data_IF_121439444382
#
_entry.id   IF_121439444382
#
_cell.length_a   1.000
_cell.length_b   1.000
_cell.length_c   1.000
_cell.angle_alpha   90.00
_cell.angle_beta   90.00
_cell.angle_gamma   90.00
#
_symmetry.space_group_name_H-M   'P 1'
#
loop_
_entity.id
_entity.type
_entity.pdbx_description
1 polymer ?
#
# COMPACT_ATOMS: atom_id res chain seq x y z
N UNK A 1 -21.20 -10.37 -2.64
CA UNK A 1 -20.05 -9.84 -3.35
C UNK A 1 -19.22 -11.24 -3.90
N UNK A 2 -18.71 -10.18 -5.16
CA UNK A 2 -18.41 -11.71 -5.99
C UNK A 2 -16.64 -11.31 -5.98
N UNK A 3 -16.02 -12.74 -6.43
CA UNK A 3 -14.54 -12.76 -5.76
C UNK A 3 -14.07 -11.22 -6.67
N UNK A 4 -14.49 -11.41 -7.41
CA UNK A 4 -13.69 -9.76 -8.41
C UNK A 4 -13.35 -8.99 -7.31
N UNK A 5 -14.55 -8.32 -6.74
CA UNK A 5 -14.52 -7.34 -5.88
C UNK A 5 -13.80 -7.71 -4.56
N UNK A 6 -13.89 -9.06 -4.43
CA UNK A 6 -12.97 -9.06 -3.11
C UNK A 6 -11.58 -8.74 -3.44
N UNK A 7 -11.07 -9.39 -4.09
CA UNK A 7 -9.53 -9.28 -4.81
C UNK A 7 -9.17 -7.64 -4.70
N UNK A 8 -10.38 -6.63 -5.19
CA UNK A 8 -9.70 -5.36 -5.42
C UNK A 8 -9.88 -4.69 -4.62
N UNK A 9 -10.67 -5.10 -3.00
CA UNK A 9 -10.61 -4.53 -1.92
C UNK A 9 -9.31 -4.90 -1.09
N UNK A 10 -8.68 -5.70 -1.36
CA UNK A 10 -7.45 -6.33 -0.48
C UNK A 10 -6.04 -6.19 -1.24
N UNK A 11 -6.27 -5.44 -2.85
CA UNK A 11 -5.59 -4.93 -3.81
C UNK A 11 -4.84 -6.56 -4.24
N UNK A 12 -5.73 -7.78 -4.60
CA UNK A 12 -4.91 -8.70 -5.63
C UNK A 12 -5.69 -8.82 -6.58
N UNK A 13 -6.01 -7.55 -6.58
CA UNK A 13 -7.42 -7.60 -8.06
C UNK A 13 -6.81 -7.19 -8.95
N UNK A 14 -5.25 -7.32 -9.48
CA UNK A 14 -4.42 -7.68 -10.79
C UNK A 14 -3.92 -8.44 -11.18
N UNK A 15 -4.43 -10.20 -10.30
CA UNK A 15 -3.94 -11.19 -10.96
C UNK A 15 -4.71 -11.40 -11.97
N UNK A 16 -5.92 -11.10 -12.56
CA UNK A 16 -6.78 -11.46 -13.52
C UNK A 16 -6.95 -10.90 -14.58
N UNK A 17 -6.00 -9.64 -15.52
CA UNK A 17 -6.79 -8.62 -16.49
C UNK A 17 -5.77 -7.79 -17.37
N UNK A 18 -4.40 -7.42 -16.75
CA UNK A 18 -3.81 -6.56 -17.14
C UNK A 18 -2.49 -6.96 -17.00
N UNK A 19 -1.91 -8.03 -16.57
CA UNK A 19 -0.32 -8.30 -16.96
C UNK A 19 0.25 -10.11 -16.35
N UNK A 20 -0.26 -10.66 -17.29
CA UNK A 20 0.39 -11.76 -17.52
C UNK A 20 1.81 -11.59 -17.53
N UNK A 21 2.63 -12.27 -15.93
CA UNK A 21 4.03 -11.86 -16.25
C UNK A 21 4.78 -13.35 -16.30
N UNK A 22 3.75 -14.59 -17.14
CA UNK A 22 4.03 -15.85 -17.26
C UNK A 22 4.39 -15.68 -18.86
N UNK A 23 4.22 -14.52 -19.60
CA UNK A 23 4.90 -14.50 -20.56
C UNK A 23 6.50 -14.74 -20.87
N UNK A 24 6.63 -14.27 -19.81
CA UNK A 24 8.01 -13.95 -19.85
C UNK A 24 9.04 -15.14 -19.26
N UNK A 25 7.98 -15.86 -18.56
CA UNK A 25 8.09 -16.84 -17.93
C UNK A 25 8.27 -18.64 -18.42
N UNK A 26 7.19 -18.75 -19.56
CA UNK A 26 6.79 -19.86 -20.39
C UNK A 26 8.16 -21.10 -20.70
N UNK A 27 9.22 -20.71 -20.54
CA UNK A 27 10.60 -21.70 -20.47
C UNK A 27 10.36 -22.57 -19.30
N UNK A 28 9.96 -23.92 -19.09
CA UNK A 28 10.43 -24.76 -17.87
C UNK A 28 9.96 -24.44 -16.93
N UNK A 29 8.60 -26.04 -17.01
CA UNK A 29 8.17 -26.02 -16.02
C UNK A 29 8.75 -26.92 -15.24
N UNK A 30 8.85 -26.67 -13.55
CA UNK A 30 9.40 -27.64 -12.90
C UNK A 30 8.30 -28.47 -12.09
N UNK A 31 8.01 -30.08 -12.13
CA UNK A 31 6.93 -30.55 -11.18
C UNK A 31 7.25 -29.87 -9.73
N UNK A 32 6.19 -29.55 -9.06
CA UNK A 32 5.97 -29.95 -7.94
C UNK A 32 5.77 -30.67 -7.05
N UNK A 33 6.79 -31.27 -6.48
CA UNK A 33 6.31 -32.87 -5.70
C UNK A 33 7.48 -31.97 -4.63
N UNK A 34 6.76 -32.12 -3.23
CA UNK A 34 7.61 -32.12 -1.96
C UNK A 34 8.09 -30.66 -1.98
N UNK A 35 7.69 -30.05 -0.01
CA UNK A 35 8.13 -28.64 0.18
C UNK A 35 9.88 -29.20 0.90
N UNK A 36 9.90 -30.68 0.56
CA UNK A 36 11.61 -30.36 1.25
C UNK A 36 12.81 -29.90 0.30
N UNK A 37 12.31 -29.69 -0.42
CA UNK A 37 14.40 -30.25 -1.70
C UNK A 37 13.89 -28.01 -1.80
N UNK A 38 13.59 -27.41 -1.58
CA UNK A 38 14.22 -25.75 -1.55
C UNK A 38 15.93 -25.59 -1.31
N UNK A 39 16.54 -25.86 -1.77
CA UNK A 39 17.67 -25.14 -1.51
C UNK A 39 18.02 -23.77 -1.34
N UNK A 40 18.33 -23.38 -0.54
CA UNK A 40 18.71 -21.66 -0.82
C UNK A 40 19.70 -21.22 -1.82
N UNK A 41 19.68 -22.03 -3.33
CA UNK A 41 19.72 -21.56 -4.65
C UNK A 41 18.73 -21.22 -5.22
N UNK A 42 17.03 -21.19 -5.20
CA UNK A 42 16.14 -21.81 -5.70
C UNK A 42 16.07 -19.80 -6.71
N UNK A 43 15.44 -20.33 -7.63
CA UNK A 43 15.49 -19.18 -8.85
C UNK A 43 14.69 -17.53 -8.20
N UNK A 44 13.73 -17.72 -6.52
CA UNK A 44 13.59 -16.49 -6.27
C UNK A 44 14.63 -16.00 -5.02
N UNK A 45 16.07 -16.90 -4.68
CA UNK A 45 17.15 -16.22 -4.31
C UNK A 45 17.92 -15.34 -5.44
N UNK A 46 17.88 -15.91 -6.55
CA UNK A 46 18.72 -15.27 -7.91
C UNK A 46 18.06 -13.71 -7.61
N UNK A 47 16.64 -13.61 -7.88
CA UNK A 47 15.73 -12.08 -8.09
C UNK A 47 16.36 -11.27 -6.64
N UNK A 48 16.48 -12.19 -5.92
CA UNK A 48 16.50 -11.27 -4.57
C UNK A 48 18.30 -10.60 -4.70
N UNK A 49 18.93 -10.95 -5.51
CA UNK A 49 20.23 -10.59 -5.82
C UNK A 49 20.53 -9.81 -6.98
N UNK A 50 19.82 -10.16 -7.67
CA UNK A 50 19.36 -9.07 -8.64
C UNK A 50 19.08 -7.87 -8.50
N UNK A 51 20.60 -7.04 -8.72
CA UNK A 51 20.25 -5.14 -8.93
C UNK A 51 20.27 -5.09 -10.61
N UNK A 52 19.40 -4.57 -10.79
CA UNK A 52 19.10 -3.96 -11.97
C UNK A 52 19.96 -2.94 -12.43
N UNK A 53 20.91 -3.25 -13.50
CA UNK A 53 22.16 -1.48 -13.61
C UNK A 53 20.72 -0.60 -13.95
N UNK A 54 21.08 0.45 -13.38
CA UNK A 54 20.19 1.71 -13.86
C UNK A 54 20.51 2.03 -15.33
N UNK A 55 21.49 1.51 -16.00
CA UNK A 55 21.45 2.23 -17.46
C UNK A 55 20.63 1.19 -18.50
N UNK A 56 19.82 2.21 -19.11
CA UNK A 56 18.18 1.93 -20.17
C UNK A 56 17.23 2.41 -20.11
N UNK A 57 16.82 3.06 -18.70
CA UNK A 57 15.15 3.04 -18.63
C UNK A 57 15.40 4.61 -18.72
N UNK A 58 14.91 4.99 -19.71
CA UNK A 58 14.20 6.49 -19.25
C UNK A 58 13.47 6.97 -18.28
N UNK A 59 13.96 8.18 -17.26
CA UNK A 59 13.14 8.26 -16.27
C UNK A 59 12.08 8.71 -16.61
N UNK A 60 10.50 8.77 -15.97
CA UNK A 60 9.39 9.26 -16.78
C UNK A 60 9.30 10.60 -15.97
N UNK A 61 10.41 11.74 -15.74
CA UNK A 61 10.25 13.04 -15.13
C UNK A 61 9.41 14.36 -15.90
N UNK A 62 8.87 14.43 -14.98
CA UNK A 62 7.44 15.74 -15.51
C UNK A 62 6.06 14.97 -15.51
N UNK A 63 6.22 13.42 -15.30
CA UNK A 63 4.68 12.89 -15.63
C UNK A 63 3.62 13.65 -14.11
N UNK A 64 2.48 13.70 -14.35
CA UNK A 64 1.48 14.65 -13.66
C UNK A 64 0.30 13.75 -13.90
N UNK A 65 -0.44 13.38 -12.49
CA UNK A 65 -1.80 12.80 -12.34
C UNK A 65 -2.62 13.81 -13.26
N UNK A 66 -3.99 12.86 -14.12
CA UNK A 66 -4.87 13.36 -14.68
C UNK A 66 -5.79 14.13 -12.92
N UNK A 67 -6.62 15.20 -13.01
CA UNK A 67 -7.05 15.15 -11.94
C UNK A 67 -8.47 14.70 -12.03
N UNK A 68 -9.00 14.45 -13.29
CA UNK A 68 -10.60 14.40 -13.82
C UNK A 68 -10.70 12.84 -12.96
N UNK A 69 -10.07 11.81 -13.36
CA UNK A 69 -10.53 10.40 -13.07
C UNK A 69 -10.17 10.40 -11.21
N UNK A 70 -9.57 11.44 -10.49
CA UNK A 70 -9.27 11.13 -9.24
C UNK A 70 -10.27 12.14 -8.12
N UNK A 71 -10.24 13.07 -8.87
CA UNK A 71 -11.58 13.94 -8.17
C UNK A 71 -13.16 13.14 -8.36
N UNK A 72 -12.96 12.18 -9.72
CA UNK A 72 -14.54 11.27 -9.44
C UNK A 72 -14.32 10.39 -8.74
N UNK A 73 -13.28 9.68 -8.13
CA UNK A 73 -12.83 8.83 -7.33
C UNK A 73 -13.66 8.86 -5.79
N UNK A 74 -12.06 10.14 -5.60
CA UNK A 74 -12.89 11.03 -4.49
C UNK A 74 -14.11 11.41 -4.11
N UNK A 75 -15.02 12.07 -5.22
CA UNK A 75 -16.33 12.68 -4.61
C UNK A 75 -17.61 11.21 -4.54
N UNK A 76 -16.90 10.46 -5.32
CA UNK A 76 -17.69 8.97 -4.87
C UNK A 76 -17.68 8.80 -3.80
N UNK A 77 -16.76 8.87 -3.22
CA UNK A 77 -17.09 8.44 -1.32
C UNK A 77 -17.30 9.48 -0.36
N UNK A 78 -17.97 10.86 -0.94
CA UNK A 78 -18.69 11.73 -0.36
C UNK A 78 -19.52 11.40 0.79
N UNK A 79 -20.52 10.32 0.68
CA UNK A 79 -21.67 9.73 1.51
C UNK A 79 -20.79 9.10 2.52
N UNK A 80 -19.52 8.07 2.18
CA UNK A 80 -18.91 7.63 3.51
C UNK A 80 -18.11 8.57 4.07
N UNK A 81 -17.34 9.86 3.99
CA UNK A 81 -16.98 10.85 4.47
C UNK A 81 -17.77 11.49 4.93
N UNK A 82 -18.71 11.94 4.84
CA UNK A 82 -19.83 12.43 5.63
C UNK A 82 -20.25 11.89 6.52
N UNK A 83 -20.23 10.51 6.86
CA UNK A 83 -20.62 9.76 8.14
C UNK A 83 -19.36 9.22 9.06
N UNK A 84 -18.51 9.63 8.39
CA UNK A 84 -16.85 9.34 8.98
C UNK A 84 -16.60 10.83 10.03
N UNK A 85 -17.20 11.81 8.95
CA UNK A 85 -16.89 13.13 9.68
C UNK A 85 -18.19 13.74 10.40
N UNK A 86 -18.71 13.49 10.40
CA UNK A 86 -20.64 13.93 11.20
C UNK A 86 -20.49 13.47 12.50
N UNK A 87 -19.54 13.32 13.20
CA UNK A 87 -19.46 12.81 14.57
C UNK A 87 -18.81 13.78 14.90
N UNK A 88 -17.40 14.36 14.44
CA UNK A 88 -16.51 15.63 14.89
C UNK A 88 -17.42 16.85 14.43
N UNK A 89 -18.07 17.48 13.22
CA UNK A 89 -18.52 18.65 13.02
C UNK A 89 -20.28 18.88 12.93
N UNK A 90 -21.00 17.57 13.24
CA UNK A 90 -22.10 18.46 13.29
C UNK A 90 -22.62 18.39 11.72
N UNK A 91 -23.97 18.44 11.73
CA UNK A 91 -25.03 18.67 11.11
C UNK A 91 -25.06 19.86 9.86
N UNK A 92 -24.75 20.96 10.67
CA UNK A 92 -24.65 22.34 9.75
C UNK A 92 -23.51 22.74 9.26
N UNK A 93 -22.48 22.06 9.11
CA UNK A 93 -21.01 22.67 8.99
C UNK A 93 -20.27 21.34 7.80
N UNK A 94 -20.89 19.78 8.10
CA UNK A 94 -20.51 19.24 7.25
C UNK A 94 -19.80 19.23 6.42
N UNK A 95 -21.09 19.59 5.59
CA UNK A 95 -21.25 19.45 4.00
C UNK A 95 -20.01 20.94 3.48
N UNK A 96 -20.09 22.02 4.10
CA UNK A 96 -18.92 23.08 3.65
C UNK A 96 -17.68 22.35 4.20
N UNK A 97 -17.64 21.65 4.91
CA UNK A 97 -16.12 20.95 5.53
C UNK A 97 -15.82 20.08 4.15
N UNK A 98 -16.89 19.44 4.12
CA UNK A 98 -16.14 18.36 2.38
C UNK A 98 -16.52 18.98 1.77
N UNK A 99 -16.75 20.22 1.33
CA UNK A 99 -16.08 20.68 -0.09
C UNK A 99 -14.92 21.32 -0.06
N UNK A 100 -14.65 22.24 0.95
CA UNK A 100 -13.00 22.51 1.33
C UNK A 100 -12.12 21.22 1.08
N UNK A 101 -12.41 19.69 1.45
CA UNK A 101 -11.29 18.35 1.36
C UNK A 101 -11.27 18.57 0.33
N UNK A 102 -12.63 18.66 -0.01
CA UNK A 102 -12.62 18.56 -1.77
C UNK A 102 -11.38 19.25 -3.13
N UNK A 103 -11.65 20.48 -2.61
CA UNK A 103 -11.01 21.69 -3.11
C UNK A 103 -8.94 21.41 -2.88
N UNK A 104 -9.20 20.93 -1.50
CA UNK A 104 -7.84 20.63 -0.89
C UNK A 104 -7.59 19.79 -1.64
N UNK A 105 -8.45 18.89 -1.86
CA UNK A 105 -7.79 17.54 -2.79
C UNK A 105 -6.91 17.83 -3.78
N UNK A 106 -8.21 18.72 -4.50
CA UNK A 106 -7.93 19.25 -6.04
C UNK A 106 -6.39 19.77 -6.00
N UNK A 107 -6.49 21.02 -5.41
CA UNK A 107 -4.94 21.87 -5.04
C UNK A 107 -3.41 21.00 -4.74
N UNK A 108 -3.86 19.39 -4.41
CA UNK A 108 -2.70 18.59 -3.62
C UNK A 108 -2.20 18.04 -4.82
N UNK A 109 -2.99 17.66 -6.18
CA UNK A 109 -3.07 16.04 -7.18
C UNK A 109 -2.06 17.49 -7.47
N UNK A 110 -1.47 18.01 -7.84
CA UNK A 110 0.08 18.28 -8.96
C UNK A 110 1.29 18.27 -7.93
N UNK A 111 0.98 18.00 -6.66
CA UNK A 111 2.14 17.96 -5.53
C UNK A 111 2.47 16.48 -5.74
N UNK A 112 1.27 14.93 -6.01
CA UNK A 112 1.58 14.08 -6.19
C UNK A 112 2.60 13.34 -6.75
N UNK A 113 3.69 12.50 -5.86
CA UNK A 113 4.51 11.97 -6.86
C UNK A 113 3.54 10.95 -7.67
N UNK A 114 3.96 10.85 -9.17
CA UNK A 114 3.79 10.06 -10.30
C UNK A 114 4.19 8.86 -10.21
N UNK A 115 3.27 7.74 -9.64
CA UNK A 115 3.95 6.44 -9.06
C UNK A 115 3.98 5.32 -10.88
N UNK A 116 2.95 6.05 -11.55
CA UNK A 116 2.44 5.16 -12.64
C UNK A 116 1.21 4.44 -12.48
N UNK A 117 0.82 4.52 -13.41
CA UNK A 117 -1.26 4.00 -13.23
C UNK A 117 -1.40 2.64 -12.89
N UNK A 118 -0.54 2.02 -13.32
CA UNK A 118 -0.72 0.11 -13.43
C UNK A 118 0.09 0.16 -11.93
N UNK A 119 0.56 0.88 -10.83
CA UNK A 119 1.49 0.73 -9.98
C UNK A 119 0.44 -0.58 -8.49
N UNK A 120 1.01 -0.81 -8.41
CA UNK A 120 0.32 -1.92 -7.27
C UNK A 120 0.42 -1.34 -5.57
N UNK A 121 0.86 0.03 -5.81
CA UNK A 121 1.00 1.04 -4.63
C UNK A 121 -0.53 2.13 -4.58
N UNK A 122 -1.13 1.74 -5.82
CA UNK A 122 -1.97 3.00 -6.13
C UNK A 122 -3.18 3.22 -5.47
N UNK A 123 -3.91 1.30 -5.25
CA UNK A 123 -4.55 0.98 -4.09
C UNK A 123 -4.56 1.91 -2.31
N UNK A 124 -3.35 2.04 -2.21
CA UNK A 124 -2.87 2.59 -0.50
C UNK A 124 -2.66 4.13 -1.29
N UNK A 125 -2.05 4.53 -1.75
CA UNK A 125 -1.02 5.67 -2.12
C UNK A 125 -2.20 6.69 -2.41
N UNK A 126 -3.35 6.40 -3.33
CA UNK A 126 -4.66 7.27 -3.58
C UNK A 126 -5.26 7.65 -2.35
N UNK A 127 -5.68 6.39 -1.49
CA UNK A 127 -6.66 6.40 -0.24
C UNK A 127 -5.98 8.03 0.42
N UNK A 128 -4.20 7.45 0.88
CA UNK A 128 -3.49 8.15 2.00
C UNK A 128 -3.15 9.82 1.55
N UNK A 129 -3.14 9.99 -0.13
CA UNK A 129 -3.43 11.36 -0.34
C UNK A 129 -4.74 11.93 -0.07
N UNK A 130 -5.70 11.26 -0.65
CA UNK A 130 -6.71 11.72 0.03
C UNK A 130 -6.90 12.17 1.68
N UNK A 131 -6.73 11.36 2.18
CA UNK A 131 -6.24 11.59 3.76
C UNK A 131 -5.39 12.77 4.13
N UNK A 132 -4.15 12.80 3.23
CA UNK A 132 -3.59 14.02 3.49
C UNK A 132 -4.29 15.78 3.00
N UNK A 133 -5.30 15.10 2.69
CA UNK A 133 -6.07 16.32 1.93
C UNK A 133 -6.86 16.56 3.20
N UNK A 134 -7.69 15.62 3.41
CA UNK A 134 -8.65 15.88 4.50
C UNK A 134 -8.05 16.29 6.11
N UNK A 135 -6.90 15.64 6.59
CA UNK A 135 -6.55 16.43 7.34
C UNK A 135 -5.92 18.09 7.50
N UNK A 136 -5.16 18.32 6.14
CA UNK A 136 -5.11 20.09 6.34
C UNK A 136 -6.15 20.34 5.99
N UNK A 137 -7.23 20.29 5.85
CA UNK A 137 -8.56 21.06 6.38
C UNK A 137 -9.08 20.83 7.80
N UNK A 138 -8.79 20.07 8.39
CA UNK A 138 -9.60 19.86 9.70
C UNK A 138 -8.88 20.21 10.74
N UNK A 139 -7.52 20.19 10.17
CA UNK A 139 -6.13 21.06 11.38
C UNK A 139 -6.51 22.24 11.66
N UNK A 140 -7.27 23.45 10.37
CA UNK A 140 -7.43 24.57 10.62
C UNK A 140 -9.11 24.46 11.66
N UNK A 141 -9.89 23.52 11.92
CA UNK A 141 -10.67 23.33 12.66
C UNK A 141 -10.44 22.96 14.13
N UNK A 142 -8.92 22.74 14.19
CA UNK A 142 -8.58 22.26 15.35
C UNK A 142 -8.50 21.16 15.30
N UNK A 143 -8.73 19.99 14.86
CA UNK A 143 -8.63 18.51 15.21
C UNK A 143 -7.16 18.29 15.19
N UNK A 144 -7.12 17.77 16.16
CA UNK A 144 -5.55 17.22 16.71
C UNK A 144 -5.00 15.83 15.86
N UNK A 145 -3.83 15.71 15.65
CA UNK A 145 -3.36 14.89 14.66
C UNK A 145 -3.60 13.47 15.16
N UNK A 146 -3.39 13.38 16.21
CA UNK A 146 -3.86 12.14 16.96
C UNK A 146 -5.04 11.41 16.42
N UNK A 147 -6.12 12.55 16.87
CA UNK A 147 -7.44 12.38 17.06
C UNK A 147 -8.05 12.14 15.85
N UNK A 148 -7.35 12.92 14.91
CA UNK A 148 -7.55 12.38 12.95
C UNK A 148 -7.28 11.11 13.07
N UNK A 149 -5.86 10.78 13.57
CA UNK A 149 -5.36 9.19 12.84
C UNK A 149 -6.55 8.00 13.25
N UNK A 150 -6.57 8.06 14.69
CA UNK A 150 -7.81 7.31 15.69
C UNK A 150 -9.33 7.19 15.01
N UNK A 151 -9.84 8.26 14.45
CA UNK A 151 -10.87 8.16 13.50
C UNK A 151 -10.54 7.39 12.18
N UNK A 152 -9.69 7.60 11.71
CA UNK A 152 -9.40 6.25 10.26
C UNK A 152 -9.06 5.47 10.73
N UNK A 153 -7.94 5.57 11.88
CA UNK A 153 -7.90 3.77 12.09
C UNK A 153 -9.22 2.93 12.37
N UNK A 154 -9.89 3.41 13.81
CA UNK A 154 -11.09 3.41 13.85
C UNK A 154 -11.86 3.23 12.77
N UNK A 155 -12.23 3.70 11.78
CA UNK A 155 -12.91 3.40 10.62
C UNK A 155 -12.26 1.95 9.48
N UNK A 156 -10.82 2.48 8.97
CA UNK A 156 -10.28 1.41 9.09
C UNK A 156 -10.50 -0.22 9.71
N UNK A 157 -10.48 -0.38 10.78
CA UNK A 157 -10.85 -1.53 12.01
C UNK A 157 -12.07 -2.10 11.50
N UNK A 158 -13.02 -1.07 11.45
CA UNK A 158 -14.53 -1.49 11.29
C UNK A 158 -14.92 -1.98 9.89
N UNK A 159 -13.98 -1.62 8.67
CA UNK A 159 -14.14 -1.98 7.46
C UNK A 159 -13.81 -3.10 7.55
N UNK A 160 -12.50 -3.50 7.92
CA UNK A 160 -11.61 -4.66 8.07
C UNK A 160 -12.41 -5.99 8.46
N UNK A 161 -13.14 -5.58 9.86
CA UNK A 161 -14.02 -7.07 10.71
C UNK A 161 -15.18 -7.05 9.64
N UNK A 162 -15.47 -6.11 8.93
CA UNK A 162 -17.05 -6.61 8.29
C UNK A 162 -16.68 -7.61 7.35
N UNK A 163 -15.46 -8.11 6.98
CA UNK A 163 -15.03 -9.33 6.15
C UNK A 163 -15.75 -10.37 7.25
N UNK A 164 -15.45 -10.32 8.31
CA UNK A 164 -15.69 -11.77 8.70
C UNK A 164 -14.54 -12.66 9.28
N UNK A 165 -14.14 -13.12 10.17
CA UNK A 165 -12.92 -13.78 10.72
C UNK A 165 -12.05 -14.77 9.58
N UNK A 166 -13.07 -15.80 9.62
CA UNK A 166 -12.94 -16.94 8.20
C UNK A 166 -12.62 -16.52 7.34
N UNK A 167 -12.97 -15.42 6.82
CA UNK A 167 -12.51 -14.92 5.59
C UNK A 167 -11.40 -14.09 5.47
N UNK A 168 -11.13 -13.38 6.81
CA UNK A 168 -9.60 -12.24 6.72
C UNK A 168 -8.53 -13.42 6.76
N UNK A 169 -8.74 -14.77 7.70
CA UNK A 169 -7.66 -15.53 7.75
C UNK A 169 -7.43 -16.10 6.65
N UNK A 170 -8.73 -16.43 5.51
CA UNK A 170 -8.57 -17.27 4.03
C UNK A 170 -7.53 -16.25 3.34
N UNK A 171 -7.32 -14.66 3.42
CA UNK A 171 -6.59 -13.85 2.70
C UNK A 171 -5.29 -14.27 3.42
N UNK A 172 -5.25 -13.58 4.47
CA UNK A 172 -3.82 -14.01 5.51
C UNK A 172 -3.01 -15.15 5.11
N UNK A 173 -3.58 -16.59 4.73
CA UNK A 173 -3.17 -17.39 4.36
C UNK A 173 -2.48 -17.68 2.84
N UNK A 174 -3.71 -16.70 1.79
CA UNK A 174 -3.19 -16.44 0.36
C UNK A 174 -1.76 -15.65 0.10
N UNK A 175 -1.55 -15.11 1.20
CA UNK A 175 -0.14 -13.87 1.43
C UNK A 175 0.55 -15.12 1.19
N UNK A 176 0.81 -16.10 1.52
CA UNK A 176 1.99 -17.15 1.42
C UNK A 176 2.13 -18.60 0.45
N UNK A 177 1.29 -18.12 -0.38
CA UNK A 177 1.24 -18.51 -1.50
C UNK A 177 2.19 -18.18 -2.20
N UNK A 178 2.44 -19.22 -3.53
CA UNK A 178 4.06 -19.37 -3.99
C UNK A 178 3.59 -18.07 -5.23
N UNK A 179 2.78 -18.11 -5.51
CA UNK A 179 2.58 -16.82 -6.38
C UNK A 179 2.39 -15.20 -6.11
N UNK A 180 1.94 -15.23 -4.92
CA UNK A 180 2.02 -13.96 -3.98
C UNK A 180 3.25 -13.48 -3.96
N UNK A 181 3.91 -14.47 -3.40
CA UNK A 181 5.75 -14.61 -3.43
C UNK A 181 6.63 -14.06 -4.36
N UNK A 182 5.84 -14.87 -5.90
CA UNK A 182 6.53 -14.24 -6.88
C UNK A 182 5.91 -13.04 -7.56
N UNK A 183 4.56 -12.45 -6.85
CA UNK A 183 4.51 -11.48 -7.54
C UNK A 183 5.48 -10.05 -6.64
N UNK A 184 5.34 -10.21 -5.73
CA UNK A 184 6.24 -8.98 -4.67
C UNK A 184 7.42 -9.16 -4.76
N UNK A 185 8.16 -10.40 -5.00
CA UNK A 185 9.15 -10.37 -5.91
C UNK A 185 9.76 -9.57 -7.02
N UNK A 186 8.64 -9.79 -7.67
CA UNK A 186 8.94 -9.13 -9.46
C UNK A 186 8.33 -7.98 -9.03
N UNK A 187 7.36 -7.15 -8.09
CA UNK A 187 6.98 -5.99 -8.08
C UNK A 187 8.30 -5.27 -7.37
N UNK A 188 9.34 -5.71 -6.51
CA UNK A 188 10.39 -5.38 -5.70
C UNK A 188 11.35 -5.23 -7.23
N UNK A 189 11.42 -5.64 -7.80
CA UNK A 189 12.52 -5.98 -8.54
C UNK A 189 12.02 -4.70 -9.91
N UNK A 190 10.99 -4.97 -10.27
CA UNK A 190 10.38 -3.58 -11.00
C UNK A 190 10.83 -2.19 -10.51
N UNK A 191 10.40 -2.23 -8.97
CA UNK A 191 10.45 -0.86 -8.46
C UNK A 191 11.98 -0.15 -8.63
N UNK A 192 12.78 -0.96 -8.64
CA UNK A 192 14.43 -1.12 -8.47
C UNK A 192 14.84 0.14 -9.87
N UNK A 193 14.42 -0.42 -11.07
CA UNK A 193 14.26 0.47 -12.20
C UNK A 193 14.60 1.75 -12.13
N UNK A 194 12.99 2.11 -11.28
CA UNK A 194 13.05 3.91 -10.74
C UNK A 194 12.42 4.52 -11.84
N UNK A 195 11.26 3.96 -12.76
CA UNK A 195 10.72 4.27 -14.16
C UNK A 195 10.71 5.97 -13.65
N UNK A 196 10.08 6.12 -12.25
CA UNK A 196 9.45 7.43 -11.30
C UNK A 196 10.16 7.91 -10.23
N UNK A 197 10.83 8.58 -10.22
CA UNK A 197 11.46 9.35 -9.08
C UNK A 197 11.09 9.11 -7.69
N UNK A 198 9.84 9.65 -7.67
CA UNK A 198 9.35 9.59 -6.55
C UNK A 198 8.38 8.00 -6.09
N UNK A 199 8.27 7.43 -6.79
CA UNK A 199 8.11 5.84 -6.45
C UNK A 199 8.56 5.49 -5.35
N UNK A 200 7.94 3.91 -4.93
CA UNK A 200 8.37 3.00 -4.21
C UNK A 200 9.90 2.22 -4.37
N UNK A 201 10.86 2.00 -4.03
CA UNK A 201 11.98 1.15 -4.13
C UNK A 201 11.61 0.21 -2.77
N UNK A 202 11.79 -1.14 -3.83
CA UNK A 202 11.35 -1.91 -2.90
C UNK A 202 12.62 -3.32 -3.12
N UNK A 203 12.95 -3.95 -1.98
CA UNK A 203 13.49 -4.88 -2.43
C UNK A 203 12.70 -6.31 -1.02
N UNK A 204 13.10 -7.73 -2.21
CA UNK A 204 12.11 -8.36 -1.69
C UNK A 204 13.44 -9.14 -0.60
N UNK A 205 12.75 -10.05 0.32
CA UNK A 205 13.25 -11.04 0.96
C UNK A 205 12.81 -11.96 1.28
N UNK A 206 13.62 -12.67 0.80
CA UNK A 206 13.01 -14.25 1.44
C UNK A 206 13.51 -14.81 2.39
N UNK A 207 12.44 -15.18 3.93
CA UNK A 207 12.86 -15.60 4.79
C UNK A 207 13.17 -17.34 4.87
N UNK A 208 13.74 -17.45 6.13
CA UNK A 208 14.00 -18.40 6.33
C UNK A 208 13.15 -19.43 6.67
N UNK A 209 12.06 -19.39 7.18
CA UNK A 209 10.90 -20.11 7.11
C UNK A 209 10.89 -20.54 9.16
N UNK A 210 11.70 -19.80 9.72
CA UNK A 210 12.30 -19.59 11.26
C UNK A 210 11.24 -18.22 11.95
N UNK A 211 12.45 -17.34 11.57
CA UNK A 211 11.90 -15.99 11.70
C UNK A 211 10.87 -15.16 11.11
N UNK A 212 10.83 -15.23 9.87
CA UNK A 212 9.72 -14.94 8.79
C UNK A 212 9.54 -15.50 7.20
N UNK A 213 8.74 -15.87 6.90
CA UNK A 213 8.41 -16.55 5.59
C UNK A 213 8.90 -15.75 4.46
N UNK A 214 8.55 -14.82 4.70
CA UNK A 214 9.35 -13.49 3.49
C UNK A 214 8.81 -12.02 4.02
N UNK A 215 9.70 -11.04 3.47
CA UNK A 215 9.58 -9.71 3.62
C UNK A 215 9.61 -8.63 2.71
N UNK A 216 9.45 -7.11 2.94
CA UNK A 216 10.09 -6.32 2.36
C UNK A 216 10.92 -5.49 2.73
N UNK A 217 11.91 -4.87 2.40
CA UNK A 217 12.72 -3.43 2.33
C UNK A 217 11.92 -2.27 1.44
N UNK A 218 11.63 -1.70 2.08
CA UNK A 218 11.33 0.06 1.67
C UNK A 218 12.71 0.59 1.85
N UNK A 219 13.36 1.26 0.54
CA UNK A 219 14.55 2.34 0.94
C UNK A 219 13.62 3.75 0.52
N UNK A 220 12.76 3.63 -0.71
CA UNK A 220 11.57 4.83 -0.76
C UNK A 220 10.35 4.83 -0.66
N UNK A 221 9.45 5.76 0.16
CA UNK A 221 8.08 5.51 0.38
C UNK A 221 7.68 6.81 -0.71
N UNK A 222 6.63 6.92 -1.28
CA UNK A 222 5.41 7.66 -2.37
C UNK A 222 5.11 8.38 -1.36
N UNK A 223 4.67 7.96 -0.08
CA UNK A 223 3.90 8.60 0.37
C UNK A 223 4.43 9.64 1.59
N UNK A 224 5.99 9.20 2.06
CA UNK A 224 6.76 10.13 2.70
C UNK A 224 7.14 10.99 1.99
N UNK A 225 7.24 11.17 0.96
CA UNK A 225 7.85 12.14 -0.28
C UNK A 225 6.20 13.62 -0.41
N UNK A 226 5.01 12.82 -0.06
CA UNK A 226 4.28 13.57 -0.78
C UNK A 226 4.01 14.65 1.01
N UNK A 227 3.93 13.96 2.13
CA UNK A 227 3.20 14.05 3.34
C UNK A 227 4.89 14.78 3.79
N UNK A 228 6.20 14.89 3.33
CA UNK A 228 7.21 16.03 3.86
C UNK A 228 6.58 17.00 2.69
N UNK A 229 6.01 17.25 1.90
CA UNK A 229 6.00 18.35 1.31
C UNK A 229 4.76 19.59 1.61
N UNK A 230 4.30 19.00 2.63
CA UNK A 230 3.41 19.31 3.34
C UNK A 230 3.52 19.46 4.88
N UNK A 231 4.88 18.85 5.57
CA UNK A 231 5.48 19.08 6.93
C UNK A 231 4.33 18.39 7.89
N UNK A 232 4.14 17.68 7.24
CA UNK A 232 3.41 16.27 7.61
C UNK A 232 3.51 14.70 7.97
N UNK A 233 4.97 14.51 8.25
CA UNK A 233 5.62 13.32 8.34
C UNK A 233 5.41 12.82 9.56
N UNK A 234 4.60 13.20 10.30
CA UNK A 234 4.74 12.61 11.51
C UNK A 234 3.12 11.83 11.72
N UNK A 235 2.55 12.13 10.29
CA UNK A 235 1.04 11.44 10.27
C UNK A 235 1.14 10.31 9.72
N UNK A 236 2.76 9.89 8.65
CA UNK A 236 2.91 9.15 8.06
C UNK A 236 2.63 7.46 9.10
N UNK A 237 3.67 7.87 10.28
CA UNK A 237 3.40 6.44 11.33
C UNK A 237 2.34 5.75 12.02
N UNK A 238 1.02 7.26 12.59
CA UNK A 238 0.13 6.66 12.78
C UNK A 238 -0.74 6.93 12.66
N UNK A 239 -1.15 7.40 11.15
CA UNK A 239 -2.26 7.31 9.99
C UNK A 239 -2.30 6.12 8.85
N UNK A 240 -0.97 5.74 8.71
CA UNK A 240 -0.52 5.18 7.23
C UNK A 240 -0.11 3.84 8.03
N UNK A 241 1.33 3.87 8.75
CA UNK A 241 1.89 2.65 8.95
C UNK A 241 1.22 1.44 9.74
N UNK A 242 0.71 2.28 10.63
CA UNK A 242 -0.28 1.43 12.08
C UNK A 242 -0.89 0.30 11.05
N UNK A 243 -1.65 0.79 10.14
CA UNK A 243 -2.48 -0.15 9.42
C UNK A 243 -2.35 -1.28 9.26
N UNK A 244 -1.45 -1.75 8.64
CA UNK A 244 -0.35 -2.86 8.54
C UNK A 244 -0.63 -4.10 9.44
N UNK A 245 -0.29 -3.37 10.57
CA UNK A 245 -0.29 -4.14 12.17
C UNK A 245 -1.58 -4.81 12.48
N UNK A 246 -2.97 -3.81 12.21
CA UNK A 246 -3.98 -4.06 12.17
C UNK A 246 -4.42 -5.21 11.46
N UNK A 247 -4.23 -4.74 10.50
CA UNK A 247 -4.50 -6.20 9.11
C UNK A 247 -3.46 -7.34 9.70
N UNK A 248 -2.69 -7.19 9.35
CA UNK A 248 -1.69 -8.39 10.21
C UNK A 248 -1.93 -8.84 10.85
N UNK A 249 -2.39 -8.49 12.15
CA UNK A 249 -3.81 -9.17 13.47
C UNK A 249 -4.72 -9.91 12.63
N UNK A 250 -5.42 -9.41 12.24
CA UNK A 250 -6.77 -9.60 11.78
C UNK A 250 -6.49 -10.70 10.82
N UNK A 251 -5.71 -10.93 10.29
CA UNK A 251 -5.33 -11.74 8.66
C UNK A 251 -4.74 -13.06 9.20
N UNK A 252 -4.06 -12.63 10.69
CA UNK A 252 -3.14 -13.38 11.47
C UNK A 252 -2.35 -14.01 10.38
N UNK A 253 -1.28 -12.72 9.70
CA UNK A 253 0.21 -13.11 9.14
C UNK A 253 1.34 -12.92 9.78
N UNK A 254 1.13 -12.48 11.23
CA UNK A 254 2.28 -12.47 12.25
C UNK A 254 3.33 -11.39 11.55
N UNK A 255 2.60 -10.51 11.11
CA UNK A 255 3.49 -8.92 10.48
C UNK A 255 4.03 -8.67 11.51
N UNK A 256 5.36 -7.84 11.51
CA UNK A 256 6.34 -7.16 12.05
C UNK A 256 6.77 -6.34 11.27
N UNK A 257 7.36 -5.18 11.77
CA UNK A 257 8.78 -4.41 11.52
C UNK A 257 9.59 -3.90 12.91
N UNK A 258 10.63 -3.54 12.62
CA UNK A 258 11.57 -3.01 13.29
C UNK A 258 12.15 -1.63 13.02
N UNK A 259 12.27 -1.76 11.63
CA UNK A 259 12.62 0.02 11.48
C UNK A 259 11.93 0.59 10.65
N UNK A 260 11.35 1.76 10.09
CA UNK A 260 10.68 2.54 9.63
C UNK A 260 10.97 3.99 9.05
N UNK A 261 11.09 4.27 8.26
CA UNK A 261 11.59 5.56 7.05
C UNK A 261 10.93 6.90 7.99
N UNK A 262 9.88 6.57 8.31
CA UNK A 262 8.71 7.58 9.21
C UNK A 262 8.95 7.73 10.57
N UNK A 263 9.90 7.21 10.72
CA UNK A 263 10.99 7.77 12.66
C UNK A 263 12.21 7.70 12.06
N UNK A 264 12.71 7.93 10.72
CA UNK A 264 14.82 8.06 10.42
C UNK A 264 14.97 7.35 10.14
N UNK A 265 14.56 5.63 10.04
CA UNK A 265 15.33 4.85 10.16
C UNK A 265 15.62 4.72 8.21
N UNK A 266 16.55 4.13 7.86
CA UNK A 266 16.75 3.83 6.45
C UNK A 266 16.25 3.31 5.65
N UNK A 267 15.41 2.22 6.39
CA UNK A 267 14.59 1.35 5.47
C UNK A 267 13.35 1.29 6.71
N UNK A 268 12.11 0.77 5.79
CA UNK A 268 11.06 -0.09 6.26
C UNK A 268 11.25 -1.81 6.37
N UNK A 269 11.35 -2.37 7.31
CA UNK A 269 11.69 -3.37 7.03
C UNK A 269 10.26 -4.28 7.64
N UNK A 270 9.39 -4.89 6.55
CA UNK A 270 8.46 -5.84 6.65
C UNK A 270 8.82 -6.99 6.51
N UNK A 271 8.20 -7.69 7.50
CA UNK A 271 8.23 -8.95 7.63
C UNK A 271 7.05 -9.81 7.67
N UNK A 272 6.58 -11.04 7.11
CA UNK A 272 5.50 -11.99 7.43
C UNK A 272 5.56 -13.54 7.74
N UNK A 273 5.17 -13.55 8.91
CA UNK A 273 5.49 -15.18 9.05
C UNK A 273 3.45 -16.00 9.54
N UNK A 274 3.52 -16.85 8.74
CA UNK A 274 2.00 -17.37 8.90
C UNK A 274 1.64 -17.57 10.35
N UNK A 275 1.01 -17.39 10.67
CA UNK A 275 0.50 -18.11 11.91
C UNK A 275 -0.51 -19.10 11.71
N UNK A 276 -0.56 -20.56 12.48
CA UNK A 276 -1.24 -21.59 12.66
C UNK A 276 -2.64 -21.20 13.35
#
# INVERSE_FOLDING_TARGET
>A
MQRRDFLKAIGIGCLGTCCNPLSVLAAGRPSLTSRSGYNAAGPCLRLNRLRVPAAGITSADGMTWDPGPLLEQYDAKRPARRELYLHVFGENEIDDILDEMRDRYEALIPDMPFIGESNFHLQWFIPNSEKLAEYLVVENYGVPKKDFSNLHLMQASKDLLAWGKDQLIAIGKMQFGYQTELFMAATALWSQFRVYPDDYVIYFRRGDGVDFDWGLDYTQCANMQLYKKYDAVDLVLPLICTQDYIAGSAMRTGYRRTMQIATGDPICDLRWKLQE
#
